data_IF_389611512869
#
_entry.id   IF_389611512869
#
_cell.length_a   1.000
_cell.length_b   1.000
_cell.length_c   1.000
_cell.angle_alpha   90.00
_cell.angle_beta   90.00
_cell.angle_gamma   90.00
#
_symmetry.space_group_name_H-M   'P 1'
#
loop_
_entity.id
_entity.type
_entity.pdbx_description
1 polymer ?
#
# COMPACT_ATOMS: atom_id res chain seq x y z
N UNK A 1 1.43 -11.88 -28.61
CA UNK A 1 1.42 -10.44 -28.55
C UNK A 1 0.26 -9.64 -27.37
N UNK A 2 0.83 -10.37 -26.07
CA UNK A 2 -0.66 -10.79 -24.76
C UNK A 2 -0.53 -10.62 -23.40
N UNK A 3 0.76 -10.43 -23.28
CA UNK A 3 0.51 -9.52 -21.63
C UNK A 3 1.60 -8.69 -21.65
N UNK A 4 2.74 -8.64 -21.59
CA UNK A 4 3.66 -7.61 -21.70
C UNK A 4 3.82 -6.14 -22.46
N UNK A 5 3.51 -6.63 -23.88
CA UNK A 5 2.95 -5.25 -24.78
C UNK A 5 1.99 -4.45 -24.61
N UNK A 6 0.92 -5.11 -23.59
CA UNK A 6 0.03 -4.40 -23.11
C UNK A 6 0.02 -3.35 -21.37
N UNK A 7 0.95 -4.35 -20.91
CA UNK A 7 1.86 -3.80 -19.85
C UNK A 7 2.49 -2.40 -19.78
N UNK A 8 3.34 -2.81 -21.17
CA UNK A 8 3.91 -1.95 -21.41
C UNK A 8 3.52 -0.80 -21.82
N UNK A 9 2.54 -0.56 -22.69
CA UNK A 9 1.70 0.17 -23.27
C UNK A 9 0.74 1.06 -22.10
N UNK A 10 0.51 0.21 -20.91
CA UNK A 10 -0.19 0.78 -19.80
C UNK A 10 0.78 2.20 -18.87
N UNK A 11 2.70 1.53 -19.18
CA UNK A 11 3.01 1.99 -18.44
C UNK A 11 3.25 3.41 -19.51
N UNK A 12 3.56 3.35 -20.57
CA UNK A 12 3.91 4.26 -21.30
C UNK A 12 2.60 5.46 -21.67
N UNK A 13 1.25 5.33 -21.53
CA UNK A 13 0.10 6.12 -21.04
C UNK A 13 -0.07 6.64 -20.03
N UNK A 14 0.43 6.20 -18.72
CA UNK A 14 0.54 6.49 -17.94
C UNK A 14 1.53 7.24 -17.06
N UNK A 15 3.09 7.43 -18.05
CA UNK A 15 3.72 8.34 -17.81
C UNK A 15 3.67 9.70 -18.34
N UNK A 16 2.83 9.76 -19.69
CA UNK A 16 2.33 10.80 -20.28
C UNK A 16 1.66 11.25 -19.35
N UNK A 17 0.47 10.57 -19.04
CA UNK A 17 -0.70 11.15 -18.17
C UNK A 17 -0.27 12.03 -17.02
N UNK A 18 0.69 11.06 -16.55
CA UNK A 18 1.41 11.87 -15.01
C UNK A 18 2.26 13.60 -15.62
N UNK A 19 2.72 13.06 -16.38
CA UNK A 19 3.38 14.74 -17.42
C UNK A 19 2.62 15.42 -17.23
N UNK A 20 1.00 14.85 -18.14
CA UNK A 20 -0.04 16.16 -18.44
C UNK A 20 -0.33 16.77 -17.34
N UNK A 21 -0.47 15.91 -16.26
CA UNK A 21 -1.54 16.31 -14.53
C UNK A 21 -0.83 17.23 -14.39
N UNK A 22 0.82 16.86 -14.21
CA UNK A 22 1.84 17.43 -13.27
C UNK A 22 1.74 19.15 -13.92
N UNK A 23 1.42 19.43 -15.36
CA UNK A 23 1.17 20.44 -16.18
C UNK A 23 0.05 20.89 -15.50
N UNK A 24 -0.65 20.28 -15.90
CA UNK A 24 -2.42 21.16 -15.24
C UNK A 24 -2.25 21.36 -13.73
N UNK A 25 -1.37 20.83 -12.87
CA UNK A 25 -1.81 21.52 -11.52
C UNK A 25 -1.19 22.49 -11.36
N UNK A 26 0.22 22.53 -11.79
CA UNK A 26 0.28 24.03 -11.89
C UNK A 26 -0.14 24.69 -12.66
N UNK A 27 -1.16 24.90 -13.62
CA UNK A 27 -1.85 25.52 -14.22
C UNK A 27 -3.23 25.86 -13.25
N UNK A 28 -3.40 24.73 -11.82
CA UNK A 28 -4.67 25.02 -11.27
C UNK A 28 -5.55 24.48 -11.89
N UNK A 29 -5.98 24.09 -12.62
CA UNK A 29 -6.89 23.28 -13.88
C UNK A 29 -6.68 21.77 -13.53
N UNK A 30 -7.17 21.72 -12.16
CA UNK A 30 -8.09 20.34 -11.68
C UNK A 30 -8.80 19.58 -12.15
N UNK A 31 -10.25 20.16 -12.85
CA UNK A 31 -11.04 19.62 -13.07
C UNK A 31 -10.37 18.69 -14.74
N UNK A 32 -9.59 19.40 -15.43
CA UNK A 32 -9.14 18.43 -16.43
C UNK A 32 -8.11 17.80 -15.93
N UNK A 33 -7.44 17.94 -15.12
CA UNK A 33 -6.03 16.58 -14.84
C UNK A 33 -7.31 15.70 -14.50
N UNK A 34 -8.33 15.54 -13.24
CA UNK A 34 -9.20 14.28 -13.36
C UNK A 34 -9.71 13.82 -14.70
N UNK A 35 -9.98 14.84 -15.38
CA UNK A 35 -10.87 13.77 -16.98
C UNK A 35 -9.53 13.21 -17.43
N UNK A 36 -8.35 13.28 -17.34
CA UNK A 36 -6.66 12.56 -17.82
C UNK A 36 -6.86 11.31 -17.35
N UNK A 37 -7.08 11.18 -15.88
CA UNK A 37 -7.09 10.28 -14.94
C UNK A 37 -8.18 9.61 -15.72
N UNK A 38 -9.37 9.90 -15.15
CA UNK A 38 -10.72 9.09 -15.52
C UNK A 38 -10.59 8.54 -17.42
N UNK A 39 -9.73 9.01 -18.26
CA UNK A 39 -9.72 8.59 -19.60
C UNK A 39 -8.69 6.91 -19.36
N UNK A 40 -7.92 7.41 -18.10
CA UNK A 40 -7.01 6.49 -18.79
C UNK A 40 -7.50 5.33 -17.41
N UNK A 41 -8.30 5.38 -16.42
CA UNK A 41 -9.01 4.55 -15.56
C UNK A 41 -9.93 3.96 -16.94
N UNK A 42 -10.93 4.54 -17.43
CA UNK A 42 -11.35 4.13 -18.73
C UNK A 42 -10.67 2.87 -19.71
N UNK A 43 -9.71 3.55 -20.15
CA UNK A 43 -8.59 2.75 -21.78
C UNK A 43 -8.56 1.66 -21.17
N UNK A 44 -7.59 1.47 -19.99
CA UNK A 44 -6.98 0.25 -19.27
C UNK A 44 -7.63 -0.81 -18.57
N UNK A 45 -8.58 -0.14 -17.76
CA UNK A 45 -9.14 -1.19 -16.38
C UNK A 45 -10.36 -1.27 -16.58
N UNK A 46 -11.46 -0.20 -17.93
CA UNK A 46 -12.90 -0.03 -18.23
C UNK A 46 -13.83 0.46 -16.54
N UNK A 47 -13.11 0.98 -16.13
CA UNK A 47 -13.39 1.87 -15.28
C UNK A 47 -13.22 3.46 -15.25
N UNK A 48 -14.63 4.41 -13.99
CA UNK A 48 -14.33 5.06 -13.89
C UNK A 48 -14.16 5.74 -12.26
N UNK A 49 -13.30 7.16 -12.43
CA UNK A 49 -13.27 7.68 -10.68
C UNK A 49 -14.15 7.42 -10.04
N UNK A 50 -15.57 7.72 -10.36
CA UNK A 50 -16.51 7.50 -9.62
C UNK A 50 -16.94 5.93 -9.16
N UNK A 51 -17.17 5.37 -9.83
CA UNK A 51 -17.03 3.93 -9.57
C UNK A 51 -15.86 3.38 -8.67
N UNK A 52 -14.83 3.54 -8.98
CA UNK A 52 -13.83 3.27 -7.93
C UNK A 52 -13.88 3.78 -7.01
N UNK A 53 -13.82 4.83 -6.49
CA UNK A 53 -14.15 5.90 -5.43
C UNK A 53 -15.66 5.37 -4.49
N UNK A 54 -16.45 4.78 -5.21
CA UNK A 54 -17.72 4.12 -4.67
C UNK A 54 -17.34 2.76 -3.81
N UNK A 55 -16.19 2.06 -4.35
CA UNK A 55 -16.19 0.75 -4.56
C UNK A 55 -15.59 0.62 -2.66
N UNK A 56 -15.78 -0.55 -2.15
CA UNK A 56 -14.34 -0.79 -0.92
C UNK A 56 -13.16 -1.44 -1.77
N UNK A 57 -12.01 -1.38 -0.88
CA UNK A 57 -11.15 -2.04 -1.47
C UNK A 57 -11.12 -3.02 -1.74
N UNK A 58 -11.35 -4.12 -1.29
CA UNK A 58 -11.98 -5.27 -1.22
C UNK A 58 -12.52 -6.03 -2.95
N UNK A 59 -13.65 -5.05 -3.03
CA UNK A 59 -14.62 -5.06 -3.95
C UNK A 59 -13.64 -4.97 -5.41
N UNK A 60 -12.34 -3.45 -5.19
CA UNK A 60 -11.53 -3.04 -6.19
C UNK A 60 -10.80 -5.09 -6.63
N UNK A 61 -10.16 -5.29 -5.55
CA UNK A 61 -9.22 -6.06 -5.67
C UNK A 61 -9.73 -7.34 -6.14
N UNK A 62 -11.04 -7.78 -5.88
CA UNK A 62 -12.04 -8.64 -6.23
C UNK A 62 -12.04 -8.33 -8.36
N UNK A 63 -12.61 -7.43 -8.34
CA UNK A 63 -12.76 -6.75 -10.01
C UNK A 63 -11.21 -7.32 -10.99
N UNK A 64 -9.94 -7.71 -10.01
CA UNK A 64 -8.60 -7.82 -10.83
C UNK A 64 -8.64 -9.38 -10.42
N UNK A 65 -9.46 -10.10 -10.36
CA UNK A 65 -9.19 -11.61 -10.20
C UNK A 65 -10.01 -12.11 -11.46
N UNK A 66 -8.78 -12.99 -12.06
CA UNK A 66 -9.42 -13.80 -13.12
C UNK A 66 -9.04 -14.66 -13.45
N UNK A 67 -10.07 -15.58 -13.37
CA UNK A 67 -10.23 -17.58 -13.00
C UNK A 67 -9.25 -17.69 -11.45
N UNK A 68 -9.74 -16.92 -10.40
CA UNK A 68 -9.18 -17.18 -8.87
C UNK A 68 -7.60 -16.21 -8.79
N UNK A 69 -7.08 -16.07 -10.18
CA UNK A 69 -5.57 -15.51 -10.22
C UNK A 69 -5.65 -14.34 -10.35
N UNK A 70 -5.12 -13.20 -8.98
CA UNK A 70 -5.05 -11.82 -9.22
C UNK A 70 -3.86 -11.20 -10.25
N UNK A 71 -4.47 -10.37 -10.84
CA UNK A 71 -3.82 -9.41 -12.02
C UNK A 71 -2.70 -8.01 -10.71
N UNK A 72 -2.15 -8.46 -10.39
CA UNK A 72 -1.26 -7.86 -9.44
C UNK A 72 -0.47 -6.36 -9.98
N UNK A 73 -0.59 -6.72 -11.60
CA UNK A 73 0.23 -5.57 -12.10
C UNK A 73 -0.90 -4.30 -12.46
N UNK A 74 -2.11 -5.23 -12.61
CA UNK A 74 -3.30 -4.08 -13.42
C UNK A 74 -3.84 -3.43 -12.02
N UNK A 75 -3.73 -4.29 -10.69
CA UNK A 75 -3.97 -3.28 -9.13
C UNK A 75 -2.99 -2.74 -9.06
N UNK A 76 -1.76 -2.64 -9.53
CA UNK A 76 -0.50 -1.55 -8.90
C UNK A 76 -1.09 -0.47 -9.55
N UNK A 77 -1.24 -0.24 -10.92
CA UNK A 77 -1.62 0.40 -12.32
C UNK A 77 -2.59 1.09 -11.44
N UNK A 78 -3.68 0.92 -10.63
CA UNK A 78 -5.16 1.40 -10.50
C UNK A 78 -4.65 1.98 -8.92
N UNK A 79 -3.66 1.29 -8.24
CA UNK A 79 -3.46 1.86 -7.10
C UNK A 79 -2.39 3.77 -7.05
N UNK A 80 -1.71 3.32 -8.45
CA UNK A 80 -0.80 4.93 -9.02
C UNK A 80 -1.97 6.07 -9.74
N UNK A 81 -3.04 5.69 -9.89
CA UNK A 81 -4.53 6.74 -10.26
C UNK A 81 -4.50 7.33 -9.54
N UNK A 82 -5.03 6.18 -8.55
CA UNK A 82 -5.67 6.47 -7.13
C UNK A 82 -4.42 7.76 -6.67
N UNK A 83 -3.50 7.72 -6.54
CA UNK A 83 -2.87 8.37 -6.11
C UNK A 83 -2.52 9.19 -6.61
N UNK A 84 -2.43 9.54 -7.72
CA UNK A 84 -2.45 10.64 -8.53
C UNK A 84 -3.51 11.65 -8.56
N UNK A 85 -5.32 10.81 -8.53
CA UNK A 85 -6.14 11.49 -8.04
C UNK A 85 -6.03 12.21 -6.53
N UNK A 86 -5.53 11.95 -6.18
CA UNK A 86 -5.17 12.31 -4.28
C UNK A 86 -4.42 13.79 -4.34
N UNK A 87 -3.12 13.59 -5.46
CA UNK A 87 -2.41 14.47 -5.95
C UNK A 87 -2.86 15.83 -6.36
N UNK A 88 -3.96 15.90 -6.81
CA UNK A 88 -4.87 16.54 -7.75
C UNK A 88 -6.07 17.37 -6.61
N UNK A 89 -6.60 16.01 -5.62
CA UNK A 89 -7.29 17.25 -4.50
C UNK A 89 -6.74 17.78 -3.67
N UNK A 90 -4.86 17.64 -3.67
CA UNK A 90 -4.64 17.73 -2.47
C UNK A 90 -4.03 19.62 -3.24
N UNK A 91 -4.37 19.83 -4.72
CA UNK A 91 -4.05 21.39 -5.28
C UNK A 91 -5.24 21.24 -4.99
N UNK A 92 -6.39 21.45 -5.43
CA UNK A 92 -7.52 21.95 -4.94
C UNK A 92 -8.11 22.62 -3.34
N UNK A 93 -7.29 21.67 -2.87
CA UNK A 93 -7.31 21.98 -1.32
C UNK A 93 -8.42 20.90 -0.46
N UNK A 94 -9.20 20.21 -1.01
CA UNK A 94 -9.95 19.25 -0.67
C UNK A 94 -9.31 18.10 0.32
N UNK A 95 -8.61 18.12 0.97
CA UNK A 95 -7.65 17.23 1.98
C UNK A 95 -8.28 15.49 2.35
N UNK A 96 -9.86 15.58 2.44
CA UNK A 96 -9.93 14.67 3.09
C UNK A 96 -10.51 13.62 1.60
N UNK A 97 -10.75 14.23 0.47
CA UNK A 97 -10.49 13.50 -0.51
C UNK A 97 -9.32 13.42 -1.01
N UNK A 98 -8.02 13.90 -0.82
CA UNK A 98 -6.98 13.23 -0.93
C UNK A 98 -6.75 12.51 -0.23
N UNK A 99 -6.71 12.24 0.97
CA UNK A 99 -5.86 11.64 1.94
C UNK A 99 -7.29 10.23 1.99
N UNK A 100 -8.66 10.68 1.13
CA UNK A 100 -9.13 9.05 1.41
C UNK A 100 -8.69 8.41 0.23
N UNK A 101 -7.94 8.83 -1.05
CA UNK A 101 -7.27 8.01 -2.15
C UNK A 101 -5.99 8.04 -1.79
N UNK A 102 -4.84 8.86 -1.26
CA UNK A 102 -3.96 8.03 -0.50
C UNK A 102 -3.65 6.92 0.74
N UNK A 103 -4.82 7.05 1.38
CA UNK A 103 -5.40 5.33 1.87
C UNK A 103 -5.24 4.06 1.40
N UNK A 104 -6.07 4.64 0.36
CA UNK A 104 -6.46 3.46 -0.78
C UNK A 104 -5.66 2.83 -1.79
N UNK A 105 -5.11 4.20 -2.18
CA UNK A 105 -3.74 3.55 -3.06
C UNK A 105 -2.49 3.11 -2.48
N UNK A 106 -2.36 3.43 -1.08
CA UNK A 106 -1.43 2.46 -0.24
C UNK A 106 -2.04 0.96 -0.20
N UNK A 107 -3.27 0.95 0.39
CA UNK A 107 -3.65 -0.39 0.37
C UNK A 107 -3.31 -1.14 -0.77
N UNK A 108 -3.98 -0.93 -1.98
CA UNK A 108 -3.38 -1.31 -2.88
C UNK A 108 -2.21 -2.05 -3.65
N UNK A 109 -1.45 -1.03 -3.73
CA UNK A 109 -0.39 -1.15 -3.93
C UNK A 109 0.61 -2.12 -2.77
N UNK A 110 0.12 -2.08 -1.39
CA UNK A 110 0.52 -3.34 -0.65
C UNK A 110 0.02 -4.50 -0.91
N UNK A 111 -1.25 -4.63 -1.15
CA UNK A 111 -2.04 -5.78 -1.38
C UNK A 111 -1.13 -6.07 -2.74
N UNK A 112 -1.12 -5.47 -3.93
CA UNK A 112 -0.27 -5.81 -5.12
C UNK A 112 0.94 -6.65 -4.92
N UNK A 113 1.83 -6.00 -4.07
CA UNK A 113 3.13 -6.30 -4.02
C UNK A 113 3.29 -7.35 -3.45
N UNK A 114 2.62 -7.87 -1.96
CA UNK A 114 2.54 -9.14 -1.26
C UNK A 114 1.81 -10.14 -2.20
N UNK A 115 0.98 -9.84 -3.79
CA UNK A 115 0.68 -11.17 -4.35
C UNK A 115 1.68 -10.90 -6.05
N UNK A 116 2.84 -10.42 -5.60
CA UNK A 116 3.72 -10.64 -6.67
C UNK A 116 3.84 -9.97 -8.07
N UNK A 117 3.04 -8.65 -7.77
CA UNK A 117 3.28 -7.13 -8.91
C UNK A 117 4.94 -7.01 -8.96
N UNK A 118 5.10 -6.74 -10.43
CA UNK A 118 6.17 -6.07 -10.57
C UNK A 118 6.73 -4.87 -10.36
N UNK A 119 7.50 -4.50 -9.07
CA UNK A 119 7.94 -3.29 -8.07
C UNK A 119 8.67 -2.53 -9.16
N UNK A 120 9.44 -2.98 -10.26
CA UNK A 120 9.99 -2.17 -11.07
C UNK A 120 9.06 -1.49 -12.12
N UNK A 121 8.16 -1.76 -12.34
CA UNK A 121 7.03 -1.43 -13.14
C UNK A 121 6.52 0.07 -13.40
N UNK A 122 6.53 0.66 -11.89
CA UNK A 122 5.51 1.74 -11.53
C UNK A 122 7.13 2.49 -10.58
N UNK A 123 7.67 1.94 -10.40
CA UNK A 123 8.63 2.29 -9.00
C UNK A 123 7.99 2.48 -7.33
N UNK A 124 7.10 1.46 -7.51
CA UNK A 124 6.09 0.91 -6.67
C UNK A 124 6.93 1.15 -5.44
N UNK A 125 7.88 0.42 -4.93
CA UNK A 125 8.70 0.96 -3.49
C UNK A 125 8.59 2.39 -2.80
N UNK A 126 9.38 3.15 -4.40
CA UNK A 126 9.10 5.08 -3.78
C UNK A 126 7.87 5.46 -3.81
N UNK A 127 6.58 4.93 -4.56
CA UNK A 127 5.48 5.12 -4.71
C UNK A 127 4.73 4.25 -3.20
N UNK A 128 5.12 3.67 -2.26
CA UNK A 128 4.94 3.38 -1.26
C UNK A 128 5.40 3.89 -0.27
N UNK A 129 6.61 4.59 -0.12
CA UNK A 129 7.25 5.37 0.42
C UNK A 129 6.83 6.87 0.54
N UNK A 130 6.39 7.41 -0.74
CA UNK A 130 6.03 8.99 -0.35
C UNK A 130 3.95 8.45 -0.35
N UNK A 131 3.40 7.28 -0.17
CA UNK A 131 2.36 7.61 0.62
C UNK A 131 2.29 7.28 2.13
N UNK A 132 3.27 6.71 2.62
CA UNK A 132 3.13 6.44 4.20
C UNK A 132 4.00 7.95 3.98
N UNK A 133 4.62 8.80 3.88
CA UNK A 133 4.82 10.11 4.65
C UNK A 133 3.76 10.84 4.55
N UNK A 134 2.95 10.50 3.17
CA UNK A 134 1.57 11.17 2.89
C UNK A 134 0.62 11.32 4.25
N UNK A 135 0.98 9.67 4.38
CA UNK A 135 -0.51 9.24 5.87
C UNK A 135 -0.13 9.17 7.29
N UNK A 136 1.20 9.33 7.52
CA UNK A 136 2.20 8.83 8.97
C UNK A 136 0.96 9.75 9.62
N UNK A 137 0.35 11.47 9.63
CA UNK A 137 0.12 11.51 10.79
C UNK A 137 -1.35 11.32 10.98
N UNK A 138 -1.96 10.22 10.16
CA UNK A 138 -3.40 9.22 10.74
C UNK A 138 -3.19 8.03 10.42
N UNK A 139 -4.13 7.81 11.22
CA UNK A 139 -4.40 6.31 11.97
C UNK A 139 -4.71 5.55 10.84
N UNK A 140 -4.12 4.83 9.93
CA UNK A 140 -4.36 3.52 9.01
C UNK A 140 -5.39 2.50 9.37
N UNK A 141 -6.03 2.43 8.66
CA UNK A 141 -6.91 1.03 8.45
C UNK A 141 -6.70 -0.40 9.61
N UNK A 142 -7.06 -0.59 10.30
CA UNK A 142 -6.51 -2.08 10.78
C UNK A 142 -6.11 -2.84 9.51
N UNK A 143 -7.30 -2.92 8.08
CA UNK A 143 -6.63 -3.98 7.37
C UNK A 143 -5.49 -3.33 6.47
N UNK A 144 -5.38 -2.35 6.45
CA UNK A 144 -3.93 -2.00 5.84
C UNK A 144 -2.65 -2.07 6.63
N UNK A 145 -2.92 -1.77 7.74
CA UNK A 145 -1.57 -2.02 9.18
C UNK A 145 -1.41 -3.25 8.71
N UNK A 146 -2.19 -3.81 8.64
CA UNK A 146 -1.85 -5.45 8.69
C UNK A 146 -0.80 -5.86 7.29
N UNK A 147 -1.43 -5.72 6.27
CA UNK A 147 -0.84 -5.82 5.00
C UNK A 147 0.53 -4.61 5.08
N UNK A 148 0.54 -3.50 5.93
CA UNK A 148 1.87 -2.84 5.90
C UNK A 148 3.14 -3.67 6.88
N UNK A 149 2.57 -4.46 7.97
CA UNK A 149 3.46 -5.13 8.67
C UNK A 149 4.19 -6.62 7.64
N UNK A 150 3.11 -7.20 6.94
CA UNK A 150 3.72 -8.32 6.18
C UNK A 150 4.29 -7.77 5.55
N UNK A 151 4.68 -5.88 4.40
CA UNK A 151 5.18 -5.55 3.75
C UNK A 151 6.81 -5.63 4.36
N UNK A 152 6.65 -5.14 5.33
CA UNK A 152 7.63 -4.31 5.83
C UNK A 152 8.86 -5.58 6.01
N UNK A 153 8.21 -6.72 6.80
CA UNK A 153 9.04 -8.50 7.13
C UNK A 153 9.29 -8.46 5.93
N UNK A 154 8.64 -8.68 4.81
CA UNK A 154 9.34 -8.87 3.39
C UNK A 154 10.22 -8.03 2.96
N UNK A 155 10.21 -6.88 3.00
CA UNK A 155 11.36 -5.74 3.03
C UNK A 155 12.33 -6.24 3.65
N UNK A 156 12.41 -6.60 4.90
CA UNK A 156 13.64 -7.30 5.48
C UNK A 156 13.37 -5.93 6.88
N UNK A 157 12.62 -5.10 6.85
CA UNK A 157 12.15 -3.53 7.77
C UNK A 157 11.58 -4.31 9.28
N UNK A 158 12.33 -5.18 9.83
CA UNK A 158 11.72 -5.88 10.45
C UNK A 158 11.43 -4.88 12.19
N UNK A 159 11.87 -3.68 12.40
CA UNK A 159 11.66 -3.13 13.47
C UNK A 159 10.24 -2.58 12.78
N UNK A 160 9.83 -1.48 12.15
CA UNK A 160 8.68 -1.09 11.29
C UNK A 160 7.49 -2.02 11.12
N UNK A 161 8.45 -3.39 11.28
CA UNK A 161 7.06 -4.71 11.26
C UNK A 161 6.77 -4.92 12.46
N UNK A 162 7.47 -4.83 13.04
CA UNK A 162 7.16 -4.72 14.88
C UNK A 162 6.68 -3.48 15.37
N UNK A 163 6.45 -2.34 14.79
CA UNK A 163 5.82 -0.98 15.18
C UNK A 163 4.65 -1.47 14.56
N UNK A 164 4.07 -1.57 13.22
CA UNK A 164 2.98 -2.42 12.80
C UNK A 164 2.43 -2.96 13.80
N UNK A 165 2.44 -3.89 14.30
CA UNK A 165 2.34 -5.52 15.35
C UNK A 165 1.34 -4.27 16.55
N UNK A 166 2.43 -3.57 16.78
CA UNK A 166 2.04 -2.95 18.37
C UNK A 166 0.91 -2.01 18.12
N UNK A 167 0.83 -0.73 16.90
CA UNK A 167 -0.27 -0.04 16.45
C UNK A 167 -1.43 -1.33 16.28
N UNK A 168 -1.64 -2.49 15.75
CA UNK A 168 -2.52 -3.22 15.62
C UNK A 168 -3.36 -3.44 17.28
N UNK A 169 -2.67 -4.09 17.67
CA UNK A 169 -2.66 -4.25 19.34
C UNK A 169 -3.13 -3.23 19.66
N UNK A 170 -2.80 -2.06 19.68
CA UNK A 170 -2.99 -0.44 20.57
C UNK A 170 -4.49 -0.40 19.79
N UNK A 171 -4.84 -0.44 18.55
CA UNK A 171 -5.83 -0.69 18.47
C UNK A 171 -7.00 -1.39 18.61
N UNK A 172 -7.01 -2.50 19.22
CA UNK A 172 -7.61 -3.31 20.33
C UNK A 172 -7.69 -4.42 19.13
N UNK A 173 -7.24 -4.65 18.12
CA UNK A 173 -7.34 -5.94 17.70
C UNK A 173 -6.58 -7.45 17.76
N UNK A 174 -7.09 -8.25 17.96
CA UNK A 174 -6.49 -9.72 18.44
C UNK A 174 -5.44 -10.30 17.53
N UNK A 175 -4.37 -9.57 17.76
CA UNK A 175 -3.16 -10.20 17.06
C UNK A 175 -2.09 -10.83 17.86
N UNK A 176 -2.59 -11.35 18.36
CA UNK A 176 -1.43 -11.82 19.73
C UNK A 176 -1.05 -13.29 19.07
N UNK A 177 -1.84 -14.05 18.51
CA UNK A 177 -0.86 -15.13 17.91
C UNK A 177 -0.17 -14.19 16.45
N UNK A 178 -0.36 -13.44 15.48
CA UNK A 178 -0.35 -12.69 14.71
C UNK A 178 1.43 -12.40 15.40
N UNK A 179 1.38 -12.06 16.27
CA UNK A 179 3.17 -11.33 16.88
C UNK A 179 3.61 -12.15 17.06
N UNK A 180 3.42 -13.58 18.19
CA UNK A 180 3.90 -14.71 18.48
C UNK A 180 4.67 -15.52 17.15
N UNK A 181 4.00 -15.62 16.27
CA UNK A 181 4.50 -15.79 14.91
C UNK A 181 5.48 -15.05 14.33
N UNK A 182 5.57 -14.19 14.33
CA UNK A 182 6.13 -12.83 13.65
C UNK A 182 7.95 -13.26 14.63
N UNK A 183 7.71 -12.91 15.55
CA UNK A 183 9.14 -13.10 16.67
C UNK A 183 9.62 -14.61 16.93
N UNK A 184 8.72 -15.64 16.38
CA UNK A 184 9.39 -17.14 15.97
C UNK A 184 9.66 -16.93 14.48
N UNK A 185 9.83 -16.45 13.77
CA UNK A 185 10.32 -15.71 12.31
C UNK A 185 11.30 -15.12 12.77
N UNK A 186 11.13 -14.07 13.17
CA UNK A 186 12.59 -13.27 13.57
C UNK A 186 13.47 -13.63 14.22
N UNK A 187 13.24 -14.89 15.26
CA UNK A 187 14.11 -15.67 15.97
C UNK A 187 14.73 -16.79 15.15
N UNK A 188 14.32 -17.18 13.33
CA UNK A 188 14.69 -17.99 12.93
C UNK A 188 15.63 -16.91 11.67
N UNK A 189 15.71 -15.75 11.67
CA UNK A 189 16.64 -14.98 11.04
C UNK A 189 18.41 -14.90 11.93
N UNK A 190 19.13 -14.71 10.81
CA UNK A 190 20.70 -14.47 11.17
C UNK A 190 21.06 -12.74 11.99
N UNK A 191 21.73 -13.04 12.74
CA UNK A 191 21.95 -11.52 13.42
C UNK A 191 22.21 -10.37 12.45
N UNK A 192 23.31 -10.78 11.32
CA UNK A 192 23.28 -9.76 10.36
C UNK A 192 22.08 -8.94 9.32
N UNK A 193 21.29 -10.34 9.56
CA UNK A 193 19.98 -9.91 9.12
C UNK A 193 18.99 -8.95 9.81
N UNK A 194 18.69 -9.62 11.06
CA UNK A 194 18.00 -7.95 12.00
C UNK A 194 18.41 -7.37 12.20
N UNK A 195 19.91 -6.89 12.72
CA UNK A 195 20.43 -5.55 12.12
C UNK A 195 20.36 -4.86 11.39
N UNK A 196 20.76 -5.61 10.14
CA UNK A 196 20.16 -4.63 8.79
C UNK A 196 18.90 -4.30 8.78
N UNK A 197 17.55 -5.05 9.34
CA UNK A 197 16.17 -4.41 9.29
C UNK A 197 16.17 -3.56 10.87
N UNK A 198 17.08 -3.40 11.10
CA UNK A 198 17.04 -2.04 12.81
C UNK A 198 16.31 -2.74 14.08
N UNK A 199 16.42 -4.46 13.82
CA UNK A 199 15.98 -5.07 15.21
C UNK A 199 17.08 -6.26 15.39
N UNK A 200 18.18 -5.90 16.26
CA UNK A 200 19.02 -6.78 16.59
C UNK A 200 18.54 -7.82 17.24
N UNK A 201 19.08 -8.89 17.39
CA UNK A 201 19.14 -10.05 18.41
C UNK A 201 18.56 -9.77 19.86
N UNK A 202 18.88 -8.73 20.69
CA UNK A 202 18.83 -8.70 22.05
C UNK A 202 17.42 -8.19 21.45
N UNK A 203 17.34 -6.94 21.05
CA UNK A 203 15.75 -6.25 20.68
C UNK A 203 14.70 -7.41 20.07
N UNK A 204 14.88 -8.41 19.35
CA UNK A 204 14.05 -9.18 18.91
C UNK A 204 13.42 -10.59 20.38
N UNK A 205 14.61 -10.98 21.03
CA UNK A 205 14.10 -11.51 22.13
C UNK A 205 13.49 -10.40 23.58
N UNK A 206 14.13 -9.21 23.32
CA UNK A 206 13.25 -8.42 24.35
C UNK A 206 11.97 -8.76 23.98
N UNK A 207 11.34 -7.91 22.93
CA UNK A 207 10.30 -7.66 22.46
C UNK A 207 9.27 -8.95 22.37
N UNK A 208 9.98 -10.31 22.29
CA UNK A 208 9.18 -11.38 22.38
C UNK A 208 8.65 -11.35 23.83
N UNK A 209 9.66 -11.23 24.94
CA UNK A 209 9.16 -11.38 26.14
C UNK A 209 8.14 -10.16 26.40
N UNK A 210 8.39 -9.08 26.05
CA UNK A 210 6.98 -8.16 26.47
C UNK A 210 5.77 -8.55 25.73
N UNK A 211 6.20 -8.96 24.40
CA UNK A 211 4.42 -9.47 23.76
C UNK A 211 3.94 -10.38 24.95
N UNK A 212 5.19 -11.27 24.75
CA UNK A 212 4.61 -12.54 25.62
C UNK A 212 3.81 -11.97 27.27
N UNK A 213 3.97 -11.13 27.50
CA UNK A 213 3.79 -10.53 28.57
C UNK A 213 2.69 -9.58 28.52
N UNK A 214 2.74 -9.11 27.72
CA UNK A 214 1.41 -8.38 27.12
C UNK A 214 0.21 -8.71 26.55
N UNK A 215 0.38 -9.58 26.23
CA UNK A 215 -0.69 -10.26 25.64
C UNK A 215 -1.11 -11.67 26.23
N UNK A 216 -0.10 -12.34 27.32
CA UNK A 216 -0.36 -13.46 28.14
C UNK A 216 -1.26 -12.99 29.24
N UNK A 217 -1.51 -12.00 29.64
CA UNK A 217 -2.29 -11.33 30.54
C UNK A 217 -3.95 -10.85 30.19
N UNK A 218 -4.00 -10.93 28.73
CA UNK A 218 -4.92 -10.51 27.82
C UNK A 218 -6.34 -11.80 27.98
N UNK A 219 -5.76 -12.80 28.42
CA UNK A 219 -6.78 -13.86 28.85
C UNK A 219 -7.33 -14.29 29.97
N UNK A 220 -8.11 -12.70 30.13
CA UNK A 220 -9.07 -12.64 31.92
C UNK A 220 -10.39 -12.25 31.52
#
# INVERSE_FOLDING_TARGET
MFRRDYIVRMIEDMTAMVAKVLTLKQDKKTTEALWEVDELLNRHFRLNSRLLNSLSVEDIIDMFRLGGVLESDKLQGVARLLKEEGGIYTVKGDKDQALFRAMRSLHLFLYADLHGADRELLDMTGEIEALLKEVEPYRLPAKTERLLLAYMEAMGHYAKAEDSLYRLWEYGEDVAAEGSELYERLGQLSPAALTAGDLPPEEVQQGREEWSKLTGNAII
#
